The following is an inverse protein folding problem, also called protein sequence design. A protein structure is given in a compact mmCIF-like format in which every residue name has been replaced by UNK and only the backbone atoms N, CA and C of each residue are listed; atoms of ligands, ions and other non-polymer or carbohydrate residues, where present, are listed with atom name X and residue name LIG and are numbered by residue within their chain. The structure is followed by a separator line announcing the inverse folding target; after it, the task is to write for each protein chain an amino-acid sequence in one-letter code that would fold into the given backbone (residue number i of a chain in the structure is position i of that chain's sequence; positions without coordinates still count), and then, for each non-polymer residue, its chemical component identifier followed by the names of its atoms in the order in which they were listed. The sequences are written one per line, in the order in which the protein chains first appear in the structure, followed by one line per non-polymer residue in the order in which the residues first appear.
data_IF_210758232415
#
_entry.id   IF_210758232415
#
_cell.length_a   1.000
_cell.length_b   1.000
_cell.length_c   1.000
_cell.angle_alpha   90.00
_cell.angle_beta   90.00
_cell.angle_gamma   90.00
#
_symmetry.space_group_name_H-M   'P 1'
#
loop_
_entity.id
_entity.type
_entity.pdbx_description
1 polymer ?
#
# COMPACT_ATOMS: atom_id res chain seq x y z
N UNK A 1 -17.83 7.70 4.37
CA UNK A 1 -17.32 8.37 3.71
C UNK A 1 -16.09 8.55 4.86
N UNK A 2 -14.90 8.45 4.73
CA UNK A 2 -13.81 8.90 5.58
C UNK A 2 -13.24 10.50 5.08
N UNK A 3 -13.54 11.23 6.55
CA UNK A 3 -12.99 12.66 6.56
C UNK A 3 -11.39 13.05 5.59
N UNK A 4 -11.08 13.90 5.44
CA UNK A 4 -10.23 14.29 4.95
C UNK A 4 -9.05 14.33 6.03
N UNK A 5 -9.38 14.28 7.46
CA UNK A 5 -7.77 14.25 8.44
C UNK A 5 -8.02 13.13 8.45
N UNK A 6 -9.43 11.66 8.32
CA UNK A 6 -9.17 10.31 9.04
C UNK A 6 -8.34 9.31 7.30
N UNK A 7 -8.78 10.26 6.16
CA UNK A 7 -7.63 9.88 4.82
C UNK A 7 -6.39 10.31 5.26
N UNK A 8 -6.16 11.19 5.76
CA UNK A 8 -4.60 11.94 5.97
C UNK A 8 -3.92 10.73 7.11
N UNK A 9 -4.22 10.14 7.97
CA UNK A 9 -3.97 9.16 9.25
C UNK A 9 -3.83 8.25 8.65
N UNK A 10 -4.92 7.47 7.92
CA UNK A 10 -5.19 5.97 7.45
C UNK A 10 -3.68 6.22 6.82
N UNK A 11 -3.58 6.79 5.77
CA UNK A 11 -2.42 7.16 4.57
C UNK A 11 -1.41 6.59 5.48
N UNK A 12 -0.92 7.70 6.92
CA UNK A 12 0.23 7.74 7.01
C UNK A 12 0.35 6.48 7.52
N UNK A 13 -0.53 5.82 8.65
CA UNK A 13 -0.35 4.05 9.20
C UNK A 13 0.00 3.54 8.18
N UNK A 14 -0.58 2.95 6.94
CA UNK A 14 -0.28 2.67 5.90
C UNK A 14 1.16 2.95 4.94
N UNK A 15 1.72 3.47 5.18
CA UNK A 15 2.87 3.95 4.94
C UNK A 15 3.60 3.49 6.13
N UNK A 16 3.78 3.41 7.70
CA UNK A 16 4.49 3.17 8.13
C UNK A 16 4.35 1.84 8.88
N UNK A 17 3.54 0.91 7.79
CA UNK A 17 3.46 -0.39 7.74
C UNK A 17 4.34 -1.01 6.81
N UNK A 18 4.52 -0.03 5.46
CA UNK A 18 5.18 -0.41 4.59
C UNK A 18 6.60 0.25 4.76
N UNK A 19 7.35 0.58 5.81
CA UNK A 19 8.21 1.17 6.02
C UNK A 19 8.64 -0.12 7.44
N UNK A 20 7.96 -0.63 8.16
CA UNK A 20 8.16 -2.00 9.14
C UNK A 20 7.71 -3.22 8.52
N UNK A 21 8.06 -3.59 6.98
CA UNK A 21 7.19 -4.31 5.99
C UNK A 21 6.38 -5.34 6.99
N UNK A 22 5.33 -4.82 7.41
CA UNK A 22 4.04 -5.67 7.74
C UNK A 22 2.61 -4.85 7.42
N UNK A 23 3.16 -4.54 6.00
CA UNK A 23 1.84 -4.30 5.77
C UNK A 23 1.12 -5.80 5.04
N UNK A 24 -0.36 -5.64 5.09
CA UNK A 24 -0.51 -6.62 4.26
C UNK A 24 -0.95 -6.54 2.81
N UNK A 25 -1.54 -7.66 1.84
CA UNK A 25 -1.94 -7.06 0.67
C UNK A 25 -2.98 -6.60 0.62
N UNK A 26 -4.31 -6.32 1.41
CA UNK A 26 -5.43 -6.00 1.58
C UNK A 26 -5.00 -4.61 1.88
N UNK A 27 -3.84 -3.97 2.93
CA UNK A 27 -3.53 -2.51 2.89
C UNK A 27 -2.32 -2.05 2.06
N UNK A 28 -2.15 -3.42 1.41
CA UNK A 28 -1.01 -2.30 0.51
C UNK A 28 -2.02 -1.74 -1.27
N UNK A 29 -2.90 -2.27 -1.44
CA UNK A 29 -3.94 -2.29 -2.15
C UNK A 29 -5.09 -0.96 -1.37
N UNK A 30 -5.47 -1.02 -0.34
CA UNK A 30 -6.25 0.28 0.02
C UNK A 30 -5.10 1.54 0.15
N UNK A 31 -4.00 1.54 0.66
CA UNK A 31 -2.55 2.25 0.14
C UNK A 31 -2.79 2.76 -1.09
N UNK A 32 -2.59 1.88 -2.02
CA UNK A 32 -2.80 2.37 -3.62
C UNK A 32 -3.80 2.83 -3.74
N UNK A 33 -5.11 2.72 -3.91
CA UNK A 33 -5.94 3.47 -3.98
C UNK A 33 -5.87 4.77 -3.06
N UNK A 34 -5.06 5.18 -2.05
CA UNK A 34 -5.28 6.31 -1.83
C UNK A 34 -4.44 7.01 -2.16
N UNK A 35 -3.38 6.26 -2.37
CA UNK A 35 -2.55 7.24 -3.43
C UNK A 35 -2.84 8.00 -4.81
N UNK A 36 -3.86 6.50 -5.53
CA UNK A 36 -4.24 7.09 -6.79
C UNK A 36 -5.09 8.05 -6.77
N UNK A 37 -5.64 8.24 -6.03
CA UNK A 37 -7.05 9.18 -5.72
C UNK A 37 -6.09 11.03 -5.35
N UNK A 38 -4.64 10.95 -4.62
CA UNK A 38 -4.13 11.91 -4.91
C UNK A 38 -3.88 13.01 -6.00
N UNK A 39 -4.02 14.27 -6.08
CA UNK A 39 -3.97 15.25 -7.58
C UNK A 39 -2.58 15.16 -7.90
N UNK A 40 -1.63 14.96 -6.96
CA UNK A 40 -0.06 15.18 -7.25
C UNK A 40 0.52 13.79 -8.31
N UNK A 41 -0.48 12.38 -7.74
CA UNK A 41 -0.44 11.40 -8.55
C UNK A 41 -0.89 11.32 -9.54
N UNK A 42 -2.18 11.66 -9.92
CA UNK A 42 -3.10 11.80 -10.66
C UNK A 42 -2.41 12.43 -11.99
N UNK A 43 -1.27 13.48 -11.83
CA UNK A 43 -0.43 14.56 -13.11
C UNK A 43 0.79 13.42 -13.00
N UNK A 44 1.06 12.17 -12.00
CA UNK A 44 2.52 11.41 -12.93
C UNK A 44 1.73 10.65 -13.74
N UNK A 45 2.94 10.45 -15.01
CA UNK A 45 3.19 9.74 -15.79
C UNK A 45 2.57 8.46 -15.19
N UNK A 46 1.68 7.61 -16.18
CA UNK A 46 1.23 6.19 -16.04
C UNK A 46 2.60 5.25 -15.77
N UNK A 47 3.49 5.57 -15.92
CA UNK A 47 4.81 4.72 -15.69
C UNK A 47 5.08 4.83 -14.27
N UNK A 48 4.83 5.69 -13.65
CA UNK A 48 5.14 5.88 -12.08
C UNK A 48 3.99 5.28 -11.39
N UNK A 49 2.57 5.38 -11.54
CA UNK A 49 1.35 4.86 -10.88
C UNK A 49 1.73 3.19 -11.26
N UNK A 50 2.75 2.42 -12.30
CA UNK A 50 2.60 1.55 -12.55
C UNK A 50 3.59 0.90 -11.61
N UNK A 51 4.62 1.60 -11.17
CA UNK A 51 5.91 1.13 -10.58
C UNK A 51 5.39 0.92 -8.97
N UNK A 52 4.43 2.30 -8.72
CA UNK A 52 3.55 2.27 -7.35
C UNK A 52 3.16 0.77 -6.89
N UNK A 53 2.06 0.58 -8.04
CA UNK A 53 1.71 -0.77 -7.92
C UNK A 53 2.28 -1.99 -7.69
N UNK A 54 3.53 -1.68 -8.75
CA UNK A 54 4.76 -2.81 -8.67
C UNK A 54 5.07 -3.45 -6.83
N UNK A 55 5.36 -2.02 -6.59
CA UNK A 55 6.68 -2.44 -5.05
C UNK A 55 5.48 -2.39 -4.06
N UNK A 56 4.08 -2.09 -4.55
CA UNK A 56 3.27 -2.45 -3.35
C UNK A 56 2.43 -3.68 -3.68
N UNK A 57 2.53 -4.22 -4.44
CA UNK A 57 2.06 -5.59 -4.77
C UNK A 57 3.30 -6.20 -4.54
N UNK A 58 4.31 -6.28 -4.57
CA UNK A 58 5.56 -6.99 -3.97
C UNK A 58 5.68 -7.18 -2.68
N UNK A 59 5.22 -5.75 -1.92
CA UNK A 59 5.51 -6.22 -0.41
C UNK A 59 4.12 -6.73 0.30
N UNK A 60 3.27 -6.64 -0.45
CA UNK A 60 2.22 -7.28 -0.32
C UNK A 60 2.00 -8.95 -0.68
N UNK A 61 2.66 -9.19 -1.07
CA UNK A 61 2.93 -10.47 -2.03
C UNK A 61 3.95 -11.36 -1.32
N UNK A 62 4.85 -10.73 -0.78
CA UNK A 62 5.83 -10.72 0.56
C UNK A 62 5.58 -11.56 1.85
N UNK A 63 4.71 -9.98 2.30
CA UNK A 63 4.43 -10.96 3.83
C UNK A 63 3.33 -11.80 3.85
N UNK A 64 2.50 -11.90 2.47
CA UNK A 64 1.60 -13.32 2.43
C UNK A 64 2.07 -14.41 2.04
N UNK A 65 3.54 -14.28 2.06
CA UNK A 65 4.63 -15.85 1.45
C UNK A 65 5.47 -16.02 2.53
N UNK A 66 5.85 -15.12 3.50
CA UNK A 66 6.44 -15.24 4.95
C UNK A 66 4.60 -15.80 5.49
N UNK A 67 3.96 -15.28 5.90
CA UNK A 67 2.83 -16.11 6.58
C UNK A 67 2.46 -17.59 6.35
N UNK A 68 2.54 -17.65 4.93
CA UNK A 68 2.49 -18.85 4.37
C UNK A 68 3.70 -19.80 4.72
N UNK A 69 4.74 -19.29 5.08
CA UNK A 69 6.25 -20.72 5.59
C UNK A 69 5.92 -20.86 7.29
N UNK A 70 5.27 -19.49 7.74
CA UNK A 70 5.45 -19.35 9.51
C UNK A 70 3.91 -20.25 9.92
N UNK A 71 3.13 -20.32 8.68
CA UNK A 71 1.77 -21.65 9.22
C UNK A 71 2.49 -22.82 8.74
N UNK A 72 3.26 -23.31 7.70
CA UNK A 72 4.09 -24.71 7.84
C UNK A 72 4.99 -25.47 8.58
N UNK A 73 5.30 -24.68 9.66
CA UNK A 73 6.39 -24.61 10.66
C UNK A 73 5.29 -25.66 11.93
#
# INVERSE_FOLDING_TARGET
MLSAAELKEKKQYLLKKVEDRTITRAEALELQEILLKQEDIRKLDDGVKFLIALGLGALGGYALAKLLEEEKK
#
